data_IF_123794698074
#
_entry.id   IF_123794698074
#
_cell.length_a   1.000
_cell.length_b   1.000
_cell.length_c   1.000
_cell.angle_alpha   90.00
_cell.angle_beta   90.00
_cell.angle_gamma   90.00
#
_symmetry.space_group_name_H-M   'P 1'
#
loop_
_entity.id
_entity.type
_entity.pdbx_description
1 polymer ?
#
# COMPACT_ATOMS: atom_id res chain seq x y z
N UNK A 1 12.39 26.43 25.70
CA UNK A 1 11.29 27.11 26.62
C UNK A 1 10.87 26.17 27.66
N UNK A 2 10.90 26.78 28.55
CA UNK A 2 10.11 26.09 29.95
C UNK A 2 8.67 26.21 29.53
N UNK A 3 8.13 25.29 29.37
CA UNK A 3 6.52 25.09 29.23
C UNK A 3 6.07 25.50 30.63
N UNK A 4 5.66 26.77 31.37
CA UNK A 4 4.81 26.90 32.54
C UNK A 4 4.00 25.61 32.70
N UNK A 5 4.01 25.21 33.37
CA UNK A 5 3.40 23.45 33.76
C UNK A 5 1.56 23.86 34.12
N UNK A 6 1.86 25.26 34.98
CA UNK A 6 -0.14 25.24 34.97
C UNK A 6 -0.29 26.79 34.30
N UNK A 7 -0.36 26.51 33.04
CA UNK A 7 -1.02 27.95 32.26
C UNK A 7 -2.32 26.89 31.78
N UNK A 8 -3.35 28.23 32.64
CA UNK A 8 -4.77 27.78 32.24
C UNK A 8 -5.45 28.44 31.54
N UNK A 9 -6.25 27.76 30.57
CA UNK A 9 -6.48 28.31 29.02
C UNK A 9 -8.45 27.80 28.77
N UNK A 10 -9.15 29.23 28.00
CA UNK A 10 -10.29 28.96 28.23
C UNK A 10 -10.35 27.71 27.00
N UNK A 11 -12.30 27.18 26.93
CA UNK A 11 -12.65 26.63 26.35
C UNK A 11 -12.26 26.44 24.60
N UNK A 12 -12.13 27.94 24.42
CA UNK A 12 -12.51 28.12 22.90
C UNK A 12 -10.64 27.89 22.60
N UNK A 13 -9.64 28.61 23.14
CA UNK A 13 -8.22 28.06 23.51
C UNK A 13 -8.06 26.45 23.65
N UNK A 14 -8.37 25.76 24.26
CA UNK A 14 -8.41 24.43 24.41
C UNK A 14 -8.50 23.53 23.35
N UNK A 15 -9.95 23.97 22.16
CA UNK A 15 -10.94 23.33 21.79
C UNK A 15 -9.87 23.68 20.60
N UNK A 16 -9.22 24.97 20.20
CA UNK A 16 -8.55 25.30 18.68
C UNK A 16 -7.05 24.47 19.26
N UNK A 17 -6.48 24.23 20.33
CA UNK A 17 -5.61 23.59 20.27
C UNK A 17 -5.17 21.95 20.09
N UNK A 18 -6.53 21.20 20.57
CA UNK A 18 -7.06 19.94 20.24
C UNK A 18 -7.64 19.69 18.87
N UNK A 19 -8.01 20.84 17.82
CA UNK A 19 -8.00 20.75 16.72
C UNK A 19 -9.63 20.12 16.31
N UNK A 20 -10.56 20.47 17.17
CA UNK A 20 -11.91 20.14 17.15
C UNK A 20 -13.10 21.12 17.54
N UNK A 21 -14.07 21.11 17.39
CA UNK A 21 -15.09 21.98 17.44
C UNK A 21 -15.51 22.35 18.73
N UNK A 22 -15.75 23.63 19.86
CA UNK A 22 -15.63 23.26 20.55
C UNK A 22 -16.64 22.97 21.54
N UNK A 23 -18.23 22.53 20.99
CA UNK A 23 -18.51 21.28 21.40
C UNK A 23 -18.46 19.77 21.57
N UNK A 24 -17.53 19.23 21.00
CA UNK A 24 -16.97 18.39 21.05
C UNK A 24 -15.95 18.21 21.83
N UNK A 25 -15.40 19.66 22.34
CA UNK A 25 -14.05 19.78 23.96
C UNK A 25 -15.15 19.64 24.90
N UNK A 26 -16.28 19.92 24.65
CA UNK A 26 -16.83 19.48 26.24
C UNK A 26 -17.12 18.12 26.50
N UNK A 27 -16.81 17.43 25.82
CA UNK A 27 -17.00 15.71 25.84
C UNK A 27 -15.77 14.90 26.88
N UNK A 28 -14.64 15.56 26.39
CA UNK A 28 -13.87 14.89 27.23
C UNK A 28 -13.52 15.58 28.59
N UNK A 29 -13.95 17.26 29.10
CA UNK A 29 -14.04 17.79 30.25
C UNK A 29 -15.02 17.30 30.85
N UNK A 30 -15.96 17.06 30.34
CA UNK A 30 -17.98 16.80 31.33
C UNK A 30 -18.02 15.40 31.12
N UNK A 31 -18.05 14.70 31.97
CA UNK A 31 -18.49 13.08 31.84
C UNK A 31 -17.39 11.91 32.35
N UNK A 32 -17.67 11.04 32.29
CA UNK A 32 -17.04 9.85 32.90
C UNK A 32 -15.11 9.84 32.53
N UNK A 33 -15.06 10.48 31.09
CA UNK A 33 -13.91 10.49 30.98
C UNK A 33 -13.03 11.30 31.74
N UNK A 34 -13.08 12.34 31.97
CA UNK A 34 -12.50 13.63 32.62
C UNK A 34 -11.01 13.85 32.16
N UNK A 35 -10.93 13.76 30.74
CA UNK A 35 -9.81 13.66 30.38
C UNK A 35 -8.76 14.95 30.43
N UNK A 36 -8.87 16.09 30.88
CA UNK A 36 -8.93 17.34 30.84
C UNK A 36 -9.13 18.02 32.01
N UNK A 37 -8.05 18.71 33.33
CA UNK A 37 -8.66 19.10 34.40
C UNK A 37 -9.24 20.66 34.08
N UNK A 38 -10.05 20.78 35.52
CA UNK A 38 -10.72 22.45 35.07
C UNK A 38 -10.03 23.28 36.25
N UNK A 39 -9.96 24.23 36.05
CA UNK A 39 -9.18 25.29 37.37
C UNK A 39 -10.16 24.97 38.83
N UNK A 40 -9.54 25.03 39.73
CA UNK A 40 -10.31 24.61 40.87
C UNK A 40 -10.69 26.23 41.39
N UNK A 41 -12.43 26.32 41.50
CA UNK A 41 -12.94 27.57 42.20
C UNK A 41 -13.81 28.28 40.75
N UNK A 42 -14.34 27.67 39.53
CA UNK A 42 -14.68 28.17 38.41
C UNK A 42 -16.32 27.53 38.69
N UNK A 43 -17.30 28.15 39.34
CA UNK A 43 -18.78 27.34 39.21
C UNK A 43 -19.44 27.80 38.08
N UNK A 44 -19.32 28.98 37.29
CA UNK A 44 -19.79 28.92 36.17
C UNK A 44 -19.88 28.42 34.93
N UNK A 45 -20.80 27.77 34.28
CA UNK A 45 -20.52 27.34 32.97
C UNK A 45 -19.23 28.06 31.46
N UNK A 46 -19.91 29.12 32.19
CA UNK A 46 -18.48 30.31 31.00
C UNK A 46 -17.34 30.76 31.40
N UNK A 47 -16.97 30.36 32.48
CA UNK A 47 -15.93 30.94 33.46
C UNK A 47 -14.70 29.66 33.94
N UNK A 48 -15.11 28.83 33.01
CA UNK A 48 -14.31 27.33 33.34
C UNK A 48 -12.85 27.57 32.55
N UNK A 49 -11.75 27.66 33.35
CA UNK A 49 -10.50 27.13 32.45
C UNK A 49 -10.04 25.84 32.35
N UNK A 50 -9.54 25.84 31.69
CA UNK A 50 -8.51 24.03 31.46
C UNK A 50 -7.07 23.53 31.18
N UNK A 51 -6.43 23.11 31.98
CA UNK A 51 -5.66 22.53 31.62
C UNK A 51 -4.80 22.58 30.11
N UNK A 52 -3.50 23.42 30.16
CA UNK A 52 -3.24 23.34 29.08
C UNK A 52 -2.25 22.33 28.64
N UNK A 53 -1.72 21.64 29.67
CA UNK A 53 -0.69 20.37 30.02
C UNK A 53 -2.06 19.36 28.99
N UNK A 54 -3.01 18.96 29.64
CA UNK A 54 -3.94 17.35 29.43
C UNK A 54 -4.56 17.90 28.51
N UNK A 55 -4.48 19.24 27.94
CA UNK A 55 -5.12 19.34 26.67
C UNK A 55 -4.43 18.73 25.43
N UNK A 56 -2.67 19.44 25.53
CA UNK A 56 -1.60 18.53 24.41
C UNK A 56 -1.66 17.09 24.58
N UNK A 57 -1.54 16.84 26.01
CA UNK A 57 -1.67 15.36 25.97
C UNK A 57 -2.87 14.61 25.52
N UNK A 58 -3.81 14.85 25.43
CA UNK A 58 -5.10 13.89 24.96
C UNK A 58 -4.94 14.58 23.42
N UNK A 59 -4.65 15.81 23.37
CA UNK A 59 -4.59 15.53 21.59
C UNK A 59 -3.26 15.06 21.00
N UNK A 60 -2.61 14.27 21.61
CA UNK A 60 -1.03 13.56 21.56
C UNK A 60 -1.67 11.69 21.48
N UNK A 61 -2.86 11.45 22.80
CA UNK A 61 -3.15 9.99 22.85
C UNK A 61 -4.21 9.95 21.71
N UNK A 62 -4.98 11.36 21.26
CA UNK A 62 -5.74 11.61 19.96
C UNK A 62 -5.36 10.70 18.67
N UNK A 63 -3.86 11.76 18.22
CA UNK A 63 -3.09 11.04 17.80
C UNK A 63 -2.90 9.75 17.31
N UNK A 64 -2.38 9.55 17.93
CA UNK A 64 -1.61 7.76 18.26
C UNK A 64 -3.34 7.06 18.14
N UNK A 65 -4.18 7.39 19.02
CA UNK A 65 -5.23 6.55 18.30
C UNK A 65 -6.07 6.11 17.30
N UNK A 66 -5.38 8.06 16.32
CA UNK A 66 -6.01 7.77 15.19
C UNK A 66 -5.51 6.92 13.98
N UNK A 67 -3.76 7.07 14.38
CA UNK A 67 -2.95 6.18 13.84
C UNK A 67 -3.53 4.61 13.98
N UNK A 68 -3.63 4.38 14.89
CA UNK A 68 -4.17 3.06 15.58
C UNK A 68 -5.77 2.76 15.29
N UNK A 69 -6.10 3.83 14.51
CA UNK A 69 -7.93 3.32 14.50
C UNK A 69 -7.63 2.72 13.27
N UNK A 70 -8.76 1.52 13.55
CA UNK A 70 -8.60 0.50 12.35
C UNK A 70 -8.86 1.07 11.25
N UNK A 71 -7.88 1.17 10.02
CA UNK A 71 -8.16 1.47 8.89
C UNK A 71 -9.31 1.07 8.34
N UNK A 72 -9.75 2.10 7.36
CA UNK A 72 -10.80 1.78 6.63
C UNK A 72 -10.82 0.29 5.74
N UNK A 73 -12.42 -0.72 6.22
CA UNK A 73 -12.28 -1.64 5.78
C UNK A 73 -11.67 -2.14 3.96
N UNK A 74 -10.40 -1.94 3.65
CA UNK A 74 -10.08 -1.83 2.12
C UNK A 74 -11.25 -2.60 1.32
N UNK A 75 -11.80 -2.17 -0.19
CA UNK A 75 -12.11 -3.15 -1.14
C UNK A 75 -11.06 -4.03 -1.45
N UNK A 76 -10.86 -5.07 -1.71
CA UNK A 76 -10.09 -5.73 -2.52
C UNK A 76 -10.66 -6.92 -3.68
N UNK A 77 -10.05 -5.89 -4.79
CA UNK A 77 -11.17 -6.19 -6.00
C UNK A 77 -9.80 -6.12 -7.44
N UNK A 78 -9.95 -6.72 -8.63
CA UNK A 78 -9.24 -6.13 -9.76
C UNK A 78 -8.91 -5.08 -10.01
N UNK A 79 -8.32 -4.74 -10.51
CA UNK A 79 -7.96 -3.22 -11.17
C UNK A 79 -8.67 -2.93 -12.22
N UNK A 80 -9.25 -1.70 -12.60
CA UNK A 80 -10.21 -1.70 -13.87
C UNK A 80 -9.33 -0.48 -14.34
N UNK A 81 -9.79 -0.51 -15.50
CA UNK A 81 -9.47 0.83 -16.57
C UNK A 81 -8.65 2.69 -15.87
N UNK A 82 -10.43 2.27 -15.23
CA UNK A 82 -10.20 3.66 -14.85
C UNK A 82 -8.99 3.50 -13.25
N UNK A 83 -8.62 2.36 -12.49
CA UNK A 83 -8.01 3.00 -11.92
C UNK A 83 -6.58 2.54 -11.81
N UNK A 84 -6.01 2.61 -13.45
CA UNK A 84 -4.52 2.38 -13.47
C UNK A 84 -3.94 3.66 -13.40
N UNK A 85 -4.66 4.67 -12.97
CA UNK A 85 -3.67 5.90 -12.44
C UNK A 85 -3.16 6.02 -11.31
N UNK A 86 -4.38 5.28 -10.31
CA UNK A 86 -3.92 5.31 -8.83
C UNK A 86 -3.14 4.02 -8.62
N UNK A 87 -3.23 3.03 -9.07
CA UNK A 87 -2.33 1.96 -9.30
C UNK A 87 -0.67 2.01 -9.64
N UNK A 88 -0.53 3.25 -10.80
CA UNK A 88 0.91 3.59 -11.15
C UNK A 88 1.11 4.61 -9.78
N UNK A 89 0.21 5.45 -9.29
CA UNK A 89 0.86 6.24 -7.91
C UNK A 89 1.42 5.72 -7.05
N UNK A 90 0.29 4.28 -6.54
CA UNK A 90 0.80 3.55 -5.65
C UNK A 90 2.31 3.20 -5.75
N UNK A 91 2.54 2.36 -6.88
CA UNK A 91 3.82 2.29 -7.49
C UNK A 91 4.86 2.87 -7.41
N UNK A 92 4.80 4.17 -7.59
CA UNK A 92 5.66 5.19 -7.46
C UNK A 92 5.69 5.59 -6.25
N UNK A 93 5.06 5.68 -5.11
CA UNK A 93 5.37 5.86 -3.96
C UNK A 93 6.22 5.02 -3.23
N UNK A 94 5.26 4.06 -3.41
CA UNK A 94 6.26 3.08 -2.89
C UNK A 94 8.08 2.27 -3.01
N UNK A 95 7.57 2.40 -4.70
CA UNK A 95 9.28 2.28 -5.18
C UNK A 95 10.26 3.32 -5.34
N UNK A 96 9.92 4.45 -5.23
CA UNK A 96 10.20 5.62 -5.41
C UNK A 96 10.61 6.18 -6.83
N UNK A 97 11.23 7.30 -7.41
CA UNK A 97 11.12 8.26 -8.70
C UNK A 97 12.20 7.57 -9.45
N UNK A 98 12.85 6.43 -8.88
CA UNK A 98 14.12 5.94 -9.82
C UNK A 98 13.63 4.36 -10.76
N UNK A 99 12.70 4.27 -10.31
CA UNK A 99 12.13 2.87 -10.93
C UNK A 99 11.54 3.04 -12.01
N UNK A 100 11.92 2.15 -13.42
CA UNK A 100 11.38 2.51 -14.60
C UNK A 100 10.21 1.73 -14.56
N UNK A 101 8.92 2.59 -14.38
CA UNK A 101 7.44 2.10 -14.39
C UNK A 101 6.97 2.14 -16.13
N UNK A 102 6.32 1.38 -16.68
CA UNK A 102 6.21 1.19 -18.12
C UNK A 102 4.91 2.31 -18.22
N UNK A 103 4.93 3.15 -19.59
CA UNK A 103 3.46 4.16 -19.35
C UNK A 103 2.47 3.35 -18.80
N UNK A 104 1.46 4.04 -19.03
CA UNK A 104 -0.55 4.00 -18.72
C UNK A 104 -0.43 3.12 -19.87
N UNK A 105 -0.05 3.80 -21.40
CA UNK A 105 -0.69 2.81 -22.74
C UNK A 105 -0.39 1.82 -22.85
N UNK A 106 1.12 1.58 -22.34
CA UNK A 106 1.85 -0.16 -21.99
C UNK A 106 0.53 -0.72 -21.19
N UNK A 107 0.55 -0.48 -19.95
CA UNK A 107 -0.22 -1.46 -19.12
C UNK A 107 -1.55 -1.74 -19.69
N UNK A 108 -2.20 -0.78 -20.45
CA UNK A 108 -3.37 -0.46 -20.90
C UNK A 108 -3.31 -1.68 -21.85
N UNK A 109 -2.55 -1.06 -22.63
CA UNK A 109 -2.15 -2.75 -23.95
C UNK A 109 -2.06 -4.23 -23.32
N UNK A 110 -1.37 -4.39 -22.42
CA UNK A 110 -1.45 -5.66 -21.86
C UNK A 110 -2.94 -6.33 -21.17
N UNK A 111 -3.76 -5.36 -20.96
CA UNK A 111 -4.97 -5.98 -20.58
C UNK A 111 -6.14 -6.25 -21.59
N UNK A 112 -5.77 -5.90 -23.00
CA UNK A 112 -6.59 -5.96 -24.16
C UNK A 112 -6.80 -7.78 -24.15
N UNK A 113 -5.70 -8.75 -23.96
CA UNK A 113 -6.32 -10.15 -23.55
C UNK A 113 -6.33 -10.34 -22.49
N UNK A 114 -5.86 -10.12 -21.28
CA UNK A 114 -6.49 -9.94 -19.71
C UNK A 114 -6.79 -8.92 -19.12
N UNK A 115 -8.50 -8.85 -18.42
CA UNK A 115 -8.50 -8.07 -17.84
C UNK A 115 -7.86 -8.06 -16.24
N UNK A 116 -7.88 -9.60 -15.73
CA UNK A 116 -7.40 -9.94 -14.58
C UNK A 116 -6.08 -10.26 -14.25
N UNK A 117 -5.61 -9.43 -15.04
CA UNK A 117 -4.05 -9.47 -13.96
C UNK A 117 -3.50 -8.65 -12.95
N UNK A 118 -4.11 -7.62 -12.55
CA UNK A 118 -3.63 -6.76 -11.12
C UNK A 118 -4.89 -6.99 -10.67
N UNK A 119 -4.22 -7.31 -9.16
CA UNK A 119 -5.50 -7.18 -7.84
C UNK A 119 -4.82 -6.06 -7.04
N UNK A 120 -5.80 -5.40 -6.80
CA UNK A 120 -5.83 -4.08 -5.65
C UNK A 120 -6.25 -4.23 -4.40
N UNK A 121 -5.95 -3.44 -3.36
CA UNK A 121 -6.73 -2.94 -2.11
C UNK A 121 -7.14 -1.57 -2.02
N UNK A 122 -8.20 -0.99 -2.10
CA UNK A 122 -8.80 0.12 -2.63
C UNK A 122 -9.74 0.82 -1.16
N UNK A 123 -9.58 2.22 -1.49
CA UNK A 123 -10.83 2.61 -0.27
C UNK A 123 -12.07 2.42 -0.79
N UNK A 124 -13.29 2.51 0.21
CA UNK A 124 -14.64 2.36 -0.36
C UNK A 124 -15.41 3.21 -1.83
N UNK A 125 -14.55 4.43 -2.07
CA UNK A 125 -14.53 4.84 -3.26
C UNK A 125 -14.27 4.48 -4.28
N UNK A 126 -12.66 3.94 -4.33
CA UNK A 126 -11.89 4.05 -5.22
C UNK A 126 -11.18 4.82 -5.65
N UNK A 127 -10.69 5.68 -4.55
CA UNK A 127 -9.84 7.25 -4.82
C UNK A 127 -8.30 6.76 -4.82
N UNK A 128 -8.25 5.89 -3.59
CA UNK A 128 -6.76 5.74 -3.34
C UNK A 128 -6.56 3.71 -3.23
N UNK A 129 -5.75 4.07 -4.04
CA UNK A 129 -4.93 2.14 -4.01
C UNK A 129 -3.50 2.34 -2.82
N UNK A 130 -3.95 1.23 -1.39
CA UNK A 130 -3.27 1.20 -0.27
C UNK A 130 -2.25 0.17 -0.60
N UNK A 131 -2.29 -0.99 -2.30
CA UNK A 131 -1.72 -2.55 -2.14
C UNK A 131 -2.14 -2.85 -3.63
N UNK A 132 -1.25 -3.68 -4.26
CA UNK A 132 -1.61 -4.25 -5.01
C UNK A 132 -0.67 -5.42 -5.70
N UNK A 133 -0.86 -6.05 -6.63
CA UNK A 133 0.02 -7.06 -6.63
C UNK A 133 -0.49 -7.65 -8.81
N UNK A 134 0.59 -7.17 -8.96
CA UNK A 134 0.11 -7.80 -10.55
C UNK A 134 1.39 -9.17 -10.83
N UNK A 135 0.27 -9.51 -12.20
CA UNK A 135 0.94 -11.04 -12.27
C UNK A 135 0.70 -10.78 -13.99
N UNK A 136 1.49 -11.29 -14.69
CA UNK A 136 1.11 -11.45 -16.44
C UNK A 136 1.29 -13.14 -16.91
N UNK A 137 0.85 -13.76 -17.53
CA UNK A 137 1.52 -14.95 -18.02
C UNK A 137 2.01 -14.61 -19.08
N UNK A 138 3.17 -15.51 -19.05
CA UNK A 138 4.46 -15.05 -20.74
C UNK A 138 4.84 -16.50 -20.87
N UNK A 139 4.73 -17.03 -21.76
CA UNK A 139 6.37 -17.76 -22.27
C UNK A 139 7.53 -17.34 -21.12
N UNK A 140 7.91 -18.78 -20.72
CA UNK A 140 8.85 -18.96 -19.58
C UNK A 140 10.00 -17.93 -19.93
N UNK A 141 10.47 -18.75 -21.24
CA UNK A 141 11.93 -17.36 -21.89
C UNK A 141 11.93 -16.02 -22.04
N UNK A 142 10.29 -15.59 -22.23
CA UNK A 142 10.20 -14.03 -22.38
C UNK A 142 10.76 -13.46 -20.70
N UNK A 143 10.03 -14.10 -19.44
CA UNK A 143 9.95 -14.22 -18.14
C UNK A 143 11.95 -13.94 -17.86
N UNK A 144 12.44 -15.29 -18.18
CA UNK A 144 13.54 -14.85 -18.13
C UNK A 144 14.90 -14.41 -18.71
N UNK A 145 14.39 -13.61 -19.86
CA UNK A 145 15.13 -12.94 -20.57
C UNK A 145 14.77 -11.11 -19.87
N UNK A 146 13.83 -11.70 -19.60
CA UNK A 146 13.33 -10.02 -18.68
C UNK A 146 14.10 -9.91 -17.68
N UNK A 147 13.98 -10.84 -16.33
CA UNK A 147 14.73 -10.91 -15.13
C UNK A 147 16.38 -11.07 -15.32
N UNK A 148 16.26 -11.38 -16.12
CA UNK A 148 18.29 -11.39 -16.78
C UNK A 148 18.55 -9.90 -17.27
N UNK A 149 17.61 -9.12 -17.74
CA UNK A 149 18.46 -8.12 -18.19
C UNK A 149 18.21 -7.96 -19.39
N UNK A 150 18.19 -9.04 -20.29
CA UNK A 150 18.38 -9.09 -21.88
C UNK A 150 17.34 -8.46 -22.64
N UNK A 151 16.13 -8.16 -21.69
CA UNK A 151 15.03 -7.63 -22.01
C UNK A 151 14.45 -6.86 -20.87
N UNK A 152 13.79 -5.01 -20.97
CA UNK A 152 13.38 -4.42 -20.71
C UNK A 152 11.78 -5.32 -20.43
N UNK A 153 11.04 -4.83 -18.81
CA UNK A 153 9.82 -5.15 -18.61
C UNK A 153 8.91 -4.38 -19.93
N UNK A 154 8.99 -3.01 -19.63
CA UNK A 154 8.20 -2.32 -20.66
C UNK A 154 8.13 -2.26 -22.48
N UNK A 155 8.96 -3.43 -22.30
CA UNK A 155 9.38 -3.90 -24.57
C UNK A 155 8.06 -4.96 -24.46
N UNK A 156 7.40 -5.62 -23.36
CA UNK A 156 6.47 -6.68 -23.11
C UNK A 156 5.50 -6.66 -24.33
N UNK A 157 5.22 -7.27 -25.34
CA UNK A 157 4.25 -7.02 -26.61
C UNK A 157 2.83 -7.44 -26.02
N UNK A 158 1.44 -7.14 -26.05
CA UNK A 158 0.17 -7.33 -25.90
C UNK A 158 -0.15 -8.59 -25.98
N UNK A 159 0.71 -9.48 -27.58
CA UNK A 159 0.38 -10.57 -27.99
C UNK A 159 0.99 -11.95 -27.43
N UNK A 160 2.30 -11.28 -26.24
CA UNK A 160 3.25 -12.09 -25.96
C UNK A 160 2.52 -12.24 -24.43
N UNK A 161 1.51 -11.68 -23.78
CA UNK A 161 0.63 -11.84 -22.90
C UNK A 161 -0.53 -12.84 -23.20
N UNK A 162 -0.39 -14.44 -22.53
CA UNK A 162 -1.18 -15.34 -22.96
C UNK A 162 -2.74 -15.21 -22.47
N UNK A 163 -3.22 -15.06 -23.56
CA UNK A 163 -5.08 -14.79 -22.80
C UNK A 163 -5.15 -16.32 -21.36
N UNK A 164 -6.23 -15.82 -21.07
CA UNK A 164 -6.86 -17.02 -20.23
C UNK A 164 -7.59 -17.63 -20.40
N UNK A 165 -8.45 -17.48 -21.71
CA UNK A 165 -9.29 -18.02 -22.08
C UNK A 165 -8.85 -19.74 -22.99
N UNK A 166 -7.77 -20.18 -22.40
CA UNK A 166 -7.46 -21.55 -23.25
C UNK A 166 -7.02 -21.94 -21.63
N UNK A 167 -7.41 -23.73 -21.38
CA UNK A 167 -7.11 -24.01 -20.21
C UNK A 167 -5.57 -24.46 -20.46
N UNK A 168 -4.73 -24.37 -18.98
CA UNK A 168 -3.41 -25.17 -19.23
C UNK A 168 -2.42 -24.16 -17.80
N UNK A 169 -1.32 -24.98 -18.01
CA UNK A 169 -0.19 -24.22 -17.29
C UNK A 169 -0.41 -23.16 -17.87
N UNK A 170 -0.02 -21.69 -16.76
CA UNK A 170 0.34 -20.41 -16.91
C UNK A 170 1.49 -20.77 -15.93
N UNK A 171 2.29 -19.67 -16.35
CA UNK A 171 3.85 -19.51 -16.01
C UNK A 171 3.50 -17.51 -15.75
N UNK A 172 4.02 -17.67 -14.69
CA UNK A 172 3.98 -15.84 -14.33
C UNK A 172 4.54 -14.92 -14.04
N UNK A 173 4.73 -14.40 -14.68
CA UNK A 173 6.03 -12.65 -14.13
C UNK A 173 5.05 -12.39 -12.77
N UNK A 174 5.96 -12.02 -11.52
CA UNK A 174 4.78 -10.97 -10.74
C UNK A 174 6.08 -9.59 -11.04
N UNK A 175 5.24 -8.74 -11.55
CA UNK A 175 5.73 -7.13 -12.63
C UNK A 175 5.71 -6.43 -11.25
N UNK A 176 5.14 -6.40 -10.38
CA UNK A 176 4.96 -5.51 -9.28
C UNK A 176 3.60 -6.25 -7.85
N UNK A 177 4.38 -6.21 -7.14
CA UNK A 177 3.74 -6.51 -5.20
C UNK A 177 4.39 -4.63 -4.42
N UNK A 178 3.24 -3.98 -4.69
CA UNK A 178 3.76 -2.86 -4.44
C UNK A 178 2.54 -2.58 -2.93
N UNK A 179 2.84 -2.10 -1.17
CA UNK A 179 1.72 -2.21 -0.29
C UNK A 179 2.58 -1.22 0.60
N UNK A 180 1.57 0.01 0.57
CA UNK A 180 2.01 0.92 1.84
C UNK A 180 2.28 0.59 3.40
N UNK A 181 3.84 1.01 3.53
CA UNK A 181 4.27 0.60 5.16
C UNK A 181 3.68 0.75 6.06
N UNK A 182 2.82 0.66 6.19
CA UNK A 182 1.55 1.39 7.21
C UNK A 182 0.37 -0.10 7.32
N UNK A 183 0.59 -0.49 6.16
CA UNK A 183 -0.60 -1.67 5.98
C UNK A 183 -0.37 -3.08 5.29
N UNK A 184 1.07 -3.47 6.08
CA UNK A 184 1.56 -4.87 5.31
C UNK A 184 0.39 -6.02 5.47
N UNK A 185 -0.68 -5.94 6.31
CA UNK A 185 -1.61 -6.81 6.25
C UNK A 185 -1.94 -7.24 4.72
N UNK A 186 -2.24 -6.14 4.26
CA UNK A 186 -2.54 -6.40 2.95
C UNK A 186 -2.56 -7.32 1.66
N UNK A 187 -0.84 -7.53 1.92
CA UNK A 187 0.04 -7.81 0.79
C UNK A 187 -0.88 -9.89 1.22
N UNK A 188 -1.38 -10.27 2.07
CA UNK A 188 -1.40 -11.78 2.77
C UNK A 188 -2.68 -11.90 2.22
N UNK A 189 -3.51 -10.86 2.37
CA UNK A 189 -5.22 -10.48 1.97
C UNK A 189 -5.08 -10.34 0.42
N UNK A 190 -4.56 -9.99 -0.31
CA UNK A 190 -4.27 -9.62 -1.90
C UNK A 190 -3.80 -11.08 -2.23
N UNK A 191 -3.04 -11.38 -2.02
CA UNK A 191 -2.24 -12.74 -2.46
C UNK A 191 -3.41 -14.30 -1.90
N UNK A 192 -4.47 -14.34 -1.09
CA UNK A 192 -5.01 -14.97 -1.05
C UNK A 192 -6.39 -14.97 -1.48
N UNK A 193 -6.49 -14.04 -1.60
CA UNK A 193 -7.45 -13.42 -2.63
C UNK A 193 -7.26 -13.81 -4.08
N UNK A 194 -6.34 -13.08 -4.97
CA UNK A 194 -5.80 -14.19 -5.97
C UNK A 194 -5.64 -15.57 -6.28
N UNK A 195 -4.84 -16.00 -5.11
CA UNK A 195 -5.02 -17.51 -5.29
C UNK A 195 -6.29 -17.84 -5.38
N UNK A 196 -7.11 -17.71 -4.23
CA UNK A 196 -8.20 -18.46 -4.19
C UNK A 196 -9.23 -18.41 -5.15
N UNK A 197 -9.14 -17.00 -5.75
CA UNK A 197 -9.96 -16.79 -7.58
C UNK A 197 -9.03 -17.70 -8.53
N UNK A 198 -7.91 -17.78 -8.76
CA UNK A 198 -7.70 -18.83 -9.36
C UNK A 198 -7.67 -20.17 -9.28
N UNK A 199 -8.02 -20.78 -8.12
CA UNK A 199 -8.42 -22.30 -7.21
C UNK A 199 -10.23 -22.08 -7.77
N UNK A 200 -10.53 -21.05 -7.49
CA UNK A 200 -12.41 -21.22 -7.55
C UNK A 200 -13.31 -21.05 -9.05
N UNK A 201 -12.29 -20.12 -9.83
CA UNK A 201 -13.12 -19.42 -10.78
C UNK A 201 -12.37 -20.91 -12.65
N UNK A 202 -10.80 -21.37 -12.04
CA UNK A 202 -10.48 -21.89 -13.40
C UNK A 202 -9.41 -23.42 -12.42
N UNK A 203 -10.30 -24.58 -12.49
CA UNK A 203 -9.61 -25.43 -11.87
C UNK A 203 -8.85 -25.77 -13.36
N UNK A 204 -9.18 -25.90 -14.26
CA UNK A 204 -8.63 -25.69 -15.55
C UNK A 204 -7.50 -25.11 -16.37
N UNK A 205 -7.33 -23.91 -15.22
CA UNK A 205 -6.44 -22.75 -15.89
C UNK A 205 -5.51 -22.80 -14.18
N UNK A 206 -4.24 -23.53 -14.33
CA UNK A 206 -3.46 -23.42 -13.26
C UNK A 206 -2.02 -23.13 -13.73
N UNK A 207 -1.97 -22.53 -12.35
CA UNK A 207 -0.55 -21.23 -12.38
C UNK A 207 0.19 -22.28 -11.66
N UNK A 208 1.70 -22.87 -12.59
CA UNK A 208 2.68 -23.91 -12.56
C UNK A 208 4.04 -23.02 -11.37
N UNK A 209 4.05 -21.41 -11.59
CA UNK A 209 5.35 -20.86 -11.79
C UNK A 209 4.72 -19.68 -11.60
N UNK A 210 5.16 -18.72 -10.15
CA UNK A 210 5.30 -17.37 -10.39
C UNK A 210 6.76 -17.43 -10.47
N UNK A 211 7.18 -16.31 -11.39
CA UNK A 211 9.01 -15.96 -10.89
C UNK A 211 8.71 -14.25 -11.21
N UNK A 212 9.74 -13.76 -10.12
CA UNK A 212 9.70 -12.06 -9.30
C UNK A 212 10.99 -11.94 -9.20
N UNK A 213 11.25 -10.58 -9.13
CA UNK A 213 12.64 -10.16 -8.54
C UNK A 213 12.22 -8.90 -7.49
N UNK A 214 13.13 -9.27 -6.04
CA UNK A 214 13.01 -8.17 -5.24
C UNK A 214 13.88 -6.89 -5.93
N UNK A 215 13.27 -5.69 -5.59
CA UNK A 215 13.97 -4.17 -5.83
C UNK A 215 14.33 -3.84 -4.25
N UNK A 216 14.12 -4.28 -3.59
CA UNK A 216 14.49 -3.60 -1.71
C UNK A 216 14.80 -5.04 -0.93
N UNK A 217 15.37 -4.46 0.05
CA UNK A 217 15.51 -5.78 1.09
C UNK A 217 14.12 -6.16 1.72
N UNK A 218 13.49 -5.34 1.83
CA UNK A 218 12.16 -5.38 2.37
C UNK A 218 11.42 -7.07 1.15
N UNK A 219 11.03 -6.47 -0.17
CA UNK A 219 11.40 -7.17 -1.27
C UNK A 219 11.80 -8.96 -1.00
N UNK A 220 13.15 -8.60 -0.93
CA UNK A 220 14.20 -9.98 -0.98
C UNK A 220 13.19 -10.49 0.24
N UNK A 221 12.95 -10.16 1.70
CA UNK A 221 12.19 -10.58 3.36
C UNK A 221 11.33 -11.21 2.11
N UNK A 222 10.45 -10.66 2.21
CA UNK A 222 9.22 -10.74 1.02
C UNK A 222 9.10 -12.19 0.23
N UNK A 223 10.15 -12.25 -0.59
CA UNK A 223 9.71 -13.63 -1.71
C UNK A 223 10.52 -14.83 -0.71
N UNK A 224 11.27 -14.91 0.34
CA UNK A 224 11.96 -15.45 1.14
C UNK A 224 10.43 -16.34 2.14
N UNK A 225 9.55 -15.49 2.39
CA UNK A 225 8.20 -15.74 3.44
C UNK A 225 7.59 -16.38 2.27
N UNK A 226 7.41 -16.47 0.99
CA UNK A 226 6.55 -16.92 0.05
C UNK A 226 7.13 -18.05 -0.31
N UNK A 227 8.56 -18.48 -0.10
CA UNK A 227 9.20 -19.85 -0.16
C UNK A 227 9.31 -19.83 -1.49
N UNK A 228 10.05 -18.61 -2.39
CA UNK A 228 10.61 -18.49 -3.58
C UNK A 228 11.65 -19.27 -3.81
N UNK A 229 11.59 -20.05 -4.68
CA UNK A 229 12.99 -20.89 -4.45
C UNK A 229 14.25 -19.68 -5.10
N UNK A 230 15.65 -19.55 -4.50
CA UNK A 230 16.35 -18.53 -4.99
C UNK A 230 16.87 -19.51 -6.39
N UNK A 231 16.69 -18.97 -7.77
CA UNK A 231 17.62 -18.69 -8.93
C UNK A 231 19.14 -18.67 -8.53
N UNK A 232 19.78 -19.33 -8.80
CA UNK A 232 21.14 -19.19 -8.70
C UNK A 232 21.66 -18.02 -10.02
N UNK A 233 21.90 -17.33 -9.40
CA UNK A 233 22.03 -15.59 -9.87
C UNK A 233 23.59 -16.45 -10.97
N UNK A 234 23.73 -16.42 -12.12
CA UNK A 234 24.66 -16.27 -12.76
C UNK A 234 24.96 -14.56 -12.43
N UNK A 235 25.94 -14.42 -11.84
CA UNK A 235 26.61 -13.40 -11.29
C UNK A 235 26.34 -12.06 -11.92
N UNK A 236 25.79 -10.60 -11.17
CA UNK A 236 25.79 -9.85 -12.02
C UNK A 236 26.86 -9.04 -11.97
N UNK A 237 27.95 -10.06 -11.88
CA UNK A 237 29.50 -9.64 -12.19
C UNK A 237 29.93 -8.74 -14.10
N UNK A 238 29.26 -9.64 -14.27
CA UNK A 238 29.60 -9.13 -15.62
C UNK A 238 28.95 -7.71 -16.80
N UNK A 239 27.94 -7.32 -15.97
CA UNK A 239 26.78 -6.08 -16.30
C UNK A 239 27.66 -4.86 -16.28
N UNK A 240 28.66 -5.23 -14.69
CA UNK A 240 29.45 -3.57 -14.68
C UNK A 240 30.62 -3.76 -15.84
N UNK A 241 31.15 -5.11 -16.39
CA UNK A 241 31.93 -5.35 -17.01
C UNK A 241 31.17 -3.77 -18.64
N UNK A 242 30.01 -4.40 -19.16
CA UNK A 242 29.69 -3.89 -19.90
C UNK A 242 29.72 -2.49 -20.27
N UNK A 243 29.05 -1.48 -18.94
CA UNK A 243 29.12 -0.09 -18.87
C UNK A 243 30.39 1.12 -18.66
N UNK A 244 31.95 0.21 -18.94
CA UNK A 244 33.03 0.71 -18.58
C UNK A 244 33.85 0.83 -20.15
N UNK A 245 32.93 0.01 -21.00
CA UNK A 245 33.74 0.31 -22.59
C UNK A 245 32.42 0.56 -23.44
N UNK A 246 32.07 1.40 -23.02
CA UNK A 246 30.83 2.38 -23.93
C UNK A 246 31.27 4.15 -23.63
#
# INVERSE_FOLDING_TARGET
>A
MIINEEEWITSAEAAELLGTPQQNFLYYTTGKAKQVATHPGATRKGERLYSRADTIALRKKLARKRKNALPEKPIIDWLRLEDLLIGLQLAQRVYGPDIDLASANVYQSWRKNNQRLTMGAFNEERTECYGSIQLIPLDEQVILDVLSGRRHENSIQPDEIRSYDEPGPYTMLATSAAILPDRPHLLYELLYKYMAFWIEQFPERYMTRIYAQAMSERGAMLIQHLFMAPRPARCIKDCEALQSEA
#
